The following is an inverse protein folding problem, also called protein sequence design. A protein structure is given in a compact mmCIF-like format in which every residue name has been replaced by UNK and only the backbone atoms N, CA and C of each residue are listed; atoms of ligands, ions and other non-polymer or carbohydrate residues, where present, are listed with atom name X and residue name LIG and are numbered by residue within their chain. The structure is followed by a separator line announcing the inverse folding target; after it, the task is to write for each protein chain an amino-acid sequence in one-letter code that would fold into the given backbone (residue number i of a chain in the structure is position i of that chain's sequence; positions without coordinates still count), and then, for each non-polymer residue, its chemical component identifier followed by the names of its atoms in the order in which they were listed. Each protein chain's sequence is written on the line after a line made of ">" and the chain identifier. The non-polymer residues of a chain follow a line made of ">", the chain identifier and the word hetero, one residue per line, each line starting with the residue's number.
data_IF_527767906105
#
_entry.id   IF_527767906105
#
_cell.length_a   1.000
_cell.length_b   1.000
_cell.length_c   1.000
_cell.angle_alpha   90.00
_cell.angle_beta   90.00
_cell.angle_gamma   90.00
#
_symmetry.space_group_name_H-M   'P 1'
#
loop_
_entity.id
_entity.type
_entity.pdbx_description
1 polymer ?
#
# COMPACT_ATOMS: atom_id res chain seq x y z
N UNK A 1 -28.55 -7.87 -8.90
CA UNK A 1 -28.13 -6.86 -8.30
C UNK A 1 -26.74 -6.80 -7.90
N UNK A 2 -25.82 -7.75 -8.02
CA UNK A 2 -24.11 -8.34 -7.29
C UNK A 2 -23.34 -8.22 -8.32
N UNK A 3 -24.14 -8.30 -9.67
CA UNK A 3 -22.90 -7.97 -10.99
C UNK A 3 -22.88 -6.83 -11.11
N UNK A 4 -23.33 -5.73 -10.92
CA UNK A 4 -23.03 -3.93 -11.55
C UNK A 4 -22.01 -3.85 -10.02
N UNK A 5 -21.68 -3.93 -9.25
CA UNK A 5 -21.33 -3.18 -8.38
C UNK A 5 -19.75 -3.84 -8.46
N UNK A 6 -19.30 -5.30 -8.85
CA UNK A 6 -17.96 -5.95 -9.11
C UNK A 6 -17.31 -5.58 -10.42
N UNK A 7 -17.96 -5.25 -11.59
CA UNK A 7 -17.72 -4.42 -12.81
C UNK A 7 -17.62 -3.11 -12.89
N UNK A 8 -18.10 -2.34 -11.75
CA UNK A 8 -17.63 -1.11 -11.46
C UNK A 8 -16.87 -1.08 -10.48
N UNK A 9 -16.01 -1.72 -10.01
CA UNK A 9 -14.74 -1.66 -8.39
C UNK A 9 -13.70 -2.49 -9.69
N UNK A 10 -14.02 -3.59 -10.90
CA UNK A 10 -12.71 -3.45 -12.20
C UNK A 10 -12.73 -2.83 -12.92
N UNK A 11 -13.80 -1.61 -13.30
CA UNK A 11 -14.05 -0.68 -14.50
C UNK A 11 -13.03 0.93 -13.54
N UNK A 12 -13.67 1.07 -11.93
CA UNK A 12 -12.98 2.24 -11.82
C UNK A 12 -10.98 1.72 -11.55
N UNK A 13 -11.18 0.66 -10.96
CA UNK A 13 -9.05 0.26 -10.91
C UNK A 13 -8.87 0.28 -12.48
N UNK A 14 -9.48 -0.41 -13.17
CA UNK A 14 -9.16 -0.52 -14.79
C UNK A 14 -9.05 1.12 -15.60
N UNK A 15 -10.48 1.46 -15.56
CA UNK A 15 -10.68 3.15 -16.02
C UNK A 15 -9.35 3.52 -15.10
N UNK A 16 -8.88 3.86 -13.82
CA UNK A 16 -8.01 4.55 -13.70
C UNK A 16 -6.14 4.49 -14.08
N UNK A 17 -6.19 2.61 -14.48
CA UNK A 17 -5.24 2.25 -14.84
C UNK A 17 -4.87 2.90 -16.81
N UNK A 18 -6.37 3.06 -17.29
CA UNK A 18 -6.26 3.60 -18.13
C UNK A 18 -6.11 5.19 -17.88
N UNK A 19 -6.81 5.92 -17.33
CA UNK A 19 -6.81 7.34 -17.55
C UNK A 19 -5.62 8.01 -16.77
N UNK A 20 -5.29 7.30 -16.06
CA UNK A 20 -3.62 8.26 -15.42
C UNK A 20 -2.29 7.07 -16.21
N UNK A 21 -2.46 6.07 -16.08
CA UNK A 21 -1.72 5.40 -16.70
C UNK A 21 -0.68 5.98 -18.04
N UNK A 22 0.72 6.12 -18.01
CA UNK A 22 1.44 5.98 -18.91
C UNK A 22 1.39 4.82 -19.97
N UNK A 23 1.89 5.09 -21.09
CA UNK A 23 1.96 3.69 -22.00
C UNK A 23 2.18 2.33 -21.47
N UNK A 24 3.77 2.63 -20.54
CA UNK A 24 4.76 1.67 -19.98
C UNK A 24 3.78 0.88 -18.89
N UNK A 25 2.75 1.89 -18.14
CA UNK A 25 2.19 0.66 -16.82
C UNK A 25 0.70 0.33 -17.39
N UNK A 26 0.63 0.73 -18.33
CA UNK A 26 -0.42 -0.55 -19.29
C UNK A 26 0.04 -1.39 -20.05
N UNK A 27 1.14 -1.04 -20.64
CA UNK A 27 1.70 -2.27 -21.33
C UNK A 27 2.60 -3.42 -19.96
N UNK A 28 3.31 -2.97 -18.71
CA UNK A 28 3.73 -3.65 -17.83
C UNK A 28 2.03 -4.42 -17.41
N UNK A 29 1.12 -3.83 -16.99
CA UNK A 29 -0.07 -4.73 -16.61
C UNK A 29 -0.45 -5.80 -17.61
N UNK A 30 -0.25 -5.43 -18.96
CA UNK A 30 -1.29 -6.04 -19.85
C UNK A 30 0.32 -7.00 -20.12
N UNK A 31 0.95 -6.95 -20.26
CA UNK A 31 2.04 -8.45 -20.08
C UNK A 31 2.15 -9.17 -19.01
N UNK A 32 1.82 -8.06 -17.60
CA UNK A 32 1.77 -9.40 -16.54
C UNK A 32 0.66 -10.50 -16.64
N UNK A 33 -0.74 -9.23 -17.44
CA UNK A 33 -2.17 -10.43 -17.63
C UNK A 33 -1.77 -11.06 -18.09
N UNK A 34 -1.05 -11.18 -19.34
CA UNK A 34 -1.02 -11.91 -20.59
C UNK A 34 -0.33 -13.42 -20.31
N UNK A 35 1.04 -12.99 -19.00
CA UNK A 35 1.56 -13.95 -18.51
C UNK A 35 0.64 -14.85 -17.86
N UNK A 36 -0.45 -14.76 -17.24
CA UNK A 36 -1.41 -15.15 -16.65
C UNK A 36 -2.59 -16.45 -16.92
N UNK A 37 -2.27 -17.46 -16.36
CA UNK A 37 -3.11 -18.32 -17.31
C UNK A 37 -4.56 -17.84 -16.81
N UNK A 38 -5.64 -18.75 -16.92
CA UNK A 38 -7.03 -18.25 -16.87
C UNK A 38 -7.37 -18.24 -15.46
N UNK A 39 -6.97 -19.63 -14.99
CA UNK A 39 -7.36 -19.75 -13.42
C UNK A 39 -6.13 -18.92 -12.88
N UNK A 40 -4.81 -18.27 -12.74
CA UNK A 40 -4.59 -17.46 -12.14
C UNK A 40 -5.17 -16.23 -11.72
N UNK A 41 -5.33 -15.66 -12.90
CA UNK A 41 -6.13 -14.68 -12.95
C UNK A 41 -7.74 -14.56 -12.33
N UNK A 42 -8.35 -15.46 -12.13
CA UNK A 42 -9.74 -16.08 -11.18
C UNK A 42 -9.15 -16.16 -9.88
N UNK A 43 -7.98 -16.86 -9.75
CA UNK A 43 -7.69 -17.12 -8.26
C UNK A 43 -7.12 -15.34 -8.13
N UNK A 44 -6.79 -14.45 -8.37
CA UNK A 44 -6.25 -13.27 -8.01
C UNK A 44 -7.32 -12.32 -7.71
N UNK A 45 -8.57 -12.77 -8.75
CA UNK A 45 -9.82 -11.85 -8.40
C UNK A 45 -10.46 -12.44 -7.35
N UNK A 46 -10.34 -13.58 -7.11
CA UNK A 46 -11.42 -13.97 -5.92
C UNK A 46 -10.37 -14.10 -4.94
N UNK A 47 -9.06 -13.30 -4.85
CA UNK A 47 -8.39 -13.33 -3.74
C UNK A 47 -8.72 -11.52 -3.08
N UNK A 48 -8.84 -10.60 -4.23
CA UNK A 48 -9.25 -9.70 -3.79
C UNK A 48 -10.35 -9.06 -3.64
N UNK A 49 -11.47 -10.18 -4.06
CA UNK A 49 -12.74 -9.88 -3.33
C UNK A 49 -12.83 -10.50 -2.24
N UNK A 50 -12.21 -11.64 -1.65
CA UNK A 50 -12.20 -11.75 -0.49
C UNK A 50 -11.68 -10.66 0.66
N UNK A 51 -11.13 -10.20 0.18
CA UNK A 51 -10.16 -8.80 0.72
C UNK A 51 -11.14 -7.84 1.43
N UNK A 52 -11.71 -7.89 0.20
CA UNK A 52 -12.65 -6.17 0.11
C UNK A 52 -13.82 -6.43 1.05
N UNK A 53 -14.36 -7.88 1.01
CA UNK A 53 -15.64 -8.52 1.39
C UNK A 53 -14.88 -8.29 3.38
N UNK A 54 -13.70 -8.78 3.34
CA UNK A 54 -13.71 -8.96 5.05
C UNK A 54 -13.05 -7.78 5.39
N UNK A 55 -12.28 -6.87 4.61
CA UNK A 55 -12.57 -5.25 5.46
C UNK A 55 -13.91 -4.40 5.37
N UNK A 56 -15.36 -5.03 4.59
CA UNK A 56 -16.30 -4.27 4.86
C UNK A 56 -16.91 -5.13 6.33
N UNK A 57 -16.85 -6.64 6.27
CA UNK A 57 -17.18 -6.99 7.11
C UNK A 57 -16.56 -6.18 8.77
N UNK A 58 -15.60 -5.96 8.85
CA UNK A 58 -14.44 -5.43 9.94
C UNK A 58 -15.09 -3.71 10.14
N UNK A 59 -15.73 -3.53 9.09
CA UNK A 59 -16.08 -1.84 9.31
C UNK A 59 -17.32 -1.56 9.85
N UNK A 60 -18.14 -3.33 9.02
CA UNK A 60 -19.71 -3.16 9.84
C UNK A 60 -19.86 -3.90 11.53
N UNK A 61 -18.91 -4.19 11.83
CA UNK A 61 -18.86 -4.78 13.33
C UNK A 61 -18.24 -4.37 14.20
N UNK A 62 -17.76 -2.93 13.88
CA UNK A 62 -17.00 -2.20 15.03
C UNK A 62 -18.34 -1.19 15.89
N UNK A 63 -19.46 -1.62 15.99
CA UNK A 63 -20.81 -1.00 17.14
C UNK A 63 -20.95 -1.95 17.95
N UNK A 64 -20.45 -2.93 18.52
CA UNK A 64 -20.42 -3.08 19.83
C UNK A 64 -19.06 -3.18 20.46
N UNK A 65 -19.02 -3.03 22.01
CA UNK A 65 -18.41 -2.60 22.99
C UNK A 65 -18.05 -3.80 23.80
N UNK A 66 -16.75 -4.27 23.61
CA UNK A 66 -15.59 -4.87 24.81
C UNK A 66 -14.49 -4.25 23.89
N UNK A 67 -13.42 -3.73 24.74
CA UNK A 67 -12.21 -3.64 24.43
C UNK A 67 -11.24 -4.65 23.44
N UNK A 68 -11.83 -4.50 21.60
CA UNK A 68 -11.26 -5.59 20.90
C UNK A 68 -9.64 -5.06 20.81
N UNK A 69 -9.74 -6.86 20.80
CA UNK A 69 -8.17 -7.10 20.38
C UNK A 69 -7.18 -6.15 19.77
N UNK A 70 -6.52 -5.45 19.95
CA UNK A 70 -5.99 -4.23 19.13
C UNK A 70 -5.78 -5.23 17.62
N UNK A 71 -5.10 -6.54 17.39
CA UNK A 71 -4.77 -6.74 16.52
C UNK A 71 -5.82 -7.61 15.61
N UNK A 72 -7.19 -7.76 16.05
CA UNK A 72 -8.41 -8.26 15.34
C UNK A 72 -8.52 -8.06 14.09
N UNK A 73 -8.10 -6.80 13.86
CA UNK A 73 -8.48 -6.48 12.38
C UNK A 73 -7.82 -7.24 11.35
N UNK A 74 -6.45 -8.21 12.11
CA UNK A 74 -5.78 -8.83 11.02
C UNK A 74 -6.38 -10.43 10.90
N UNK A 75 -7.31 -10.39 12.04
CA UNK A 75 -7.87 -12.16 11.66
C UNK A 75 -9.04 -12.56 10.67
N UNK A 76 -9.32 -10.73 10.58
CA UNK A 76 -10.99 -10.85 9.53
C UNK A 76 -10.64 -11.12 8.35
N UNK A 77 -8.92 -11.83 7.92
CA UNK A 77 -8.77 -11.86 6.28
C UNK A 77 -8.52 -13.73 5.97
N UNK A 78 -9.61 -13.86 4.91
CA UNK A 78 -9.29 -15.34 4.55
C UNK A 78 -7.58 -15.17 4.41
N UNK A 79 -6.84 -17.16 5.10
CA UNK A 79 -5.67 -16.70 4.92
C UNK A 79 -4.81 -16.98 3.36
N UNK A 80 -5.55 -17.32 2.14
CA UNK A 80 -5.30 -17.54 1.38
C UNK A 80 -4.52 -16.03 0.20
N UNK A 81 -3.78 -15.02 0.50
CA UNK A 81 -3.28 -14.53 0.26
C UNK A 81 -1.95 -14.61 -0.33
N UNK A 82 -1.38 -14.65 -2.26
CA UNK A 82 -0.03 -15.00 -2.20
C UNK A 82 0.25 -16.40 -2.62
N UNK A 83 0.08 -17.01 -2.90
CA UNK A 83 -0.26 -18.18 -3.32
C UNK A 83 1.17 -18.68 -3.28
N UNK A 84 1.82 -19.98 -3.29
CA UNK A 84 3.43 -20.74 -3.46
C UNK A 84 3.45 -20.47 -4.75
N UNK A 85 2.79 -19.73 -5.53
CA UNK A 85 3.00 -19.84 -6.80
C UNK A 85 3.99 -18.31 -7.62
N UNK A 86 4.24 -17.49 -6.72
CA UNK A 86 5.25 -16.28 -7.29
C UNK A 86 6.34 -16.07 -6.12
N UNK A 87 6.83 -17.46 -5.61
CA UNK A 87 8.40 -17.37 -5.02
C UNK A 87 7.98 -16.25 -3.85
N UNK A 88 7.01 -15.64 -3.52
CA UNK A 88 7.39 -14.25 -2.82
C UNK A 88 7.33 -14.92 -1.29
N UNK A 89 8.31 -14.67 -0.56
CA UNK A 89 8.61 -15.06 0.98
C UNK A 89 8.79 -13.72 1.73
N UNK A 90 7.44 -14.42 2.53
CA UNK A 90 6.92 -13.04 3.53
C UNK A 90 8.56 -12.99 4.31
N UNK A 91 8.71 -11.70 5.00
CA UNK A 91 9.45 -11.19 6.09
C UNK A 91 9.02 -10.75 7.17
N UNK A 92 8.45 -11.16 8.14
CA UNK A 92 8.33 -10.69 9.42
C UNK A 92 8.93 -9.34 9.47
N UNK A 93 8.14 -8.56 10.44
CA UNK A 93 8.76 -7.17 10.69
C UNK A 93 10.18 -7.86 12.05
N UNK A 94 11.21 -7.17 12.29
CA UNK A 94 12.33 -7.38 12.95
C UNK A 94 11.94 -6.95 14.19
N UNK A 95 12.53 -7.78 14.93
CA UNK A 95 12.17 -8.06 16.80
C UNK A 95 12.43 -6.66 17.26
N UNK A 96 13.24 -5.93 16.21
CA UNK A 96 13.71 -4.52 17.46
C UNK A 96 12.70 -3.43 17.07
N UNK A 97 11.35 -3.78 16.62
CA UNK A 97 10.01 -2.95 16.56
C UNK A 97 9.08 -3.53 17.31
N UNK A 98 9.64 -4.29 18.53
CA UNK A 98 8.53 -4.76 19.47
C UNK A 98 8.68 -3.41 20.05
N UNK A 99 9.67 -2.56 20.92
CA UNK A 99 9.39 -1.63 21.82
C UNK A 99 8.40 -0.40 21.62
N UNK A 100 8.34 -0.23 19.79
CA UNK A 100 7.50 0.53 19.45
C UNK A 100 6.27 0.24 18.79
N UNK A 101 5.69 -0.95 19.46
CA UNK A 101 4.09 -1.62 19.23
C UNK A 101 4.06 -1.67 17.58
N UNK A 102 5.30 -2.06 16.95
CA UNK A 102 5.48 -1.83 15.29
C UNK A 102 4.73 -3.99 15.27
N UNK A 103 3.81 -4.05 14.55
CA UNK A 103 3.05 -5.40 13.55
C UNK A 103 2.88 -4.93 12.16
N UNK A 104 3.32 -6.05 11.82
CA UNK A 104 3.38 -6.18 10.14
C UNK A 104 3.06 -7.77 9.70
N UNK A 105 1.93 -8.26 10.15
CA UNK A 105 1.55 -9.44 9.85
C UNK A 105 1.94 -10.03 8.38
N UNK A 106 1.93 -11.29 8.33
CA UNK A 106 2.31 -12.07 7.20
C UNK A 106 0.81 -11.36 6.29
N UNK A 107 -0.55 -11.64 6.94
CA UNK A 107 -1.95 -11.29 6.09
C UNK A 107 -1.19 -9.81 5.09
N UNK A 108 -0.86 -8.62 5.67
CA UNK A 108 -0.26 -7.38 5.76
C UNK A 108 0.84 -6.86 4.77
N UNK A 109 1.21 -7.89 4.56
CA UNK A 109 2.50 -8.09 4.24
C UNK A 109 2.09 -8.49 2.35
N UNK A 110 1.26 -9.53 2.48
CA UNK A 110 0.86 -10.37 1.32
C UNK A 110 -0.34 -9.02 0.83
N UNK A 111 -1.20 -8.95 1.21
CA UNK A 111 -2.47 -7.25 0.68
C UNK A 111 -1.20 -6.68 0.22
N UNK A 112 -0.04 -5.76 0.89
CA UNK A 112 0.76 -4.80 0.53
C UNK A 112 1.70 -5.60 -0.80
N UNK A 113 2.03 -6.56 -0.51
CA UNK A 113 2.87 -6.71 -2.24
C UNK A 113 1.77 -7.10 -3.06
N UNK A 114 0.37 -7.62 -3.53
CA UNK A 114 -0.42 -7.40 -4.46
C UNK A 114 -1.12 -6.43 -4.51
N UNK A 115 -1.50 -5.10 -3.68
CA UNK A 115 -1.30 -4.13 -3.84
C UNK A 115 -0.01 -3.02 -4.95
N UNK A 116 1.16 -3.38 -4.59
CA UNK A 116 2.52 -2.94 -5.09
C UNK A 116 2.52 -3.43 -6.53
N UNK A 117 2.16 -4.71 -6.45
CA UNK A 117 2.07 -5.67 -7.83
C UNK A 117 0.89 -4.97 -8.51
N UNK A 118 -0.28 -4.64 -8.52
CA UNK A 118 -1.17 -4.06 -9.17
C UNK A 118 -1.34 -2.30 -9.21
N UNK A 119 -0.50 -1.58 -8.72
CA UNK A 119 -0.20 -0.16 -8.47
C UNK A 119 0.94 0.06 -9.92
N UNK A 120 1.87 -0.88 -10.06
CA UNK A 120 3.43 -1.56 -10.26
C UNK A 120 4.64 -0.45 -9.34
N UNK A 121 4.00 -0.50 -8.30
CA UNK A 121 5.22 0.26 -7.10
C UNK A 121 6.06 -0.82 -6.51
N UNK A 122 7.15 -0.50 -6.48
CA UNK A 122 8.14 -1.37 -5.67
C UNK A 122 7.78 -1.79 -4.17
N UNK A 123 7.63 -2.97 -4.32
CA UNK A 123 7.42 -3.76 -2.73
C UNK A 123 8.37 -3.41 -1.52
N UNK A 124 9.43 -3.46 -1.71
CA UNK A 124 10.55 -3.02 -0.80
C UNK A 124 10.73 -1.26 -0.45
N UNK A 125 10.44 -0.80 -1.91
CA UNK A 125 9.78 0.87 -1.39
C UNK A 125 9.31 1.14 -0.42
N UNK A 126 7.92 0.55 -0.80
CA UNK A 126 6.55 0.45 0.35
C UNK A 126 6.75 0.39 1.69
N UNK A 127 7.35 -0.69 2.07
CA UNK A 127 7.86 -1.90 3.03
C UNK A 127 8.97 -0.60 3.86
N UNK A 128 10.19 0.01 3.03
CA UNK A 128 10.83 0.52 3.56
C UNK A 128 10.00 2.13 4.03
N UNK A 129 8.91 2.72 3.08
CA UNK A 129 8.30 3.81 3.82
C UNK A 129 7.31 3.78 4.92
N UNK A 130 6.40 2.10 4.92
CA UNK A 130 5.97 2.18 5.94
C UNK A 130 6.75 2.10 7.34
N UNK A 131 8.12 1.37 7.10
CA UNK A 131 9.38 1.39 8.25
C UNK A 131 9.68 3.24 8.46
N UNK A 132 10.09 3.88 7.39
CA UNK A 132 9.82 4.96 8.34
C UNK A 132 8.67 6.29 8.46
N UNK A 133 7.31 5.62 7.98
CA UNK A 133 6.18 6.59 8.50
C UNK A 133 6.09 6.16 9.95
N UNK A 134 5.43 4.83 10.15
CA UNK A 134 4.94 4.33 11.37
C UNK A 134 5.95 3.53 12.21
N UNK A 135 6.99 3.01 12.07
CA UNK A 135 7.74 1.95 12.69
C UNK A 135 6.71 0.64 12.84
N UNK A 136 5.96 0.50 11.34
CA UNK A 136 4.90 -0.69 11.75
C UNK A 136 3.74 -0.59 12.37
N UNK A 137 3.53 0.56 12.82
CA UNK A 137 2.72 0.71 13.95
C UNK A 137 1.48 1.45 13.49
N UNK A 138 0.47 0.06 13.41
CA UNK A 138 -0.72 0.59 12.07
C UNK A 138 -1.47 1.57 13.43
N UNK A 139 -1.79 1.51 13.96
CA UNK A 139 -2.98 2.64 14.71
C UNK A 139 -1.67 4.47 15.18
N UNK A 140 -0.84 4.01 14.64
CA UNK A 140 -0.04 5.30 14.89
C UNK A 140 -0.71 6.72 14.22
N UNK A 141 -0.38 7.72 15.26
CA UNK A 141 -1.21 9.36 15.28
C UNK A 141 -0.01 9.94 14.83
N UNK A 142 0.42 10.29 14.04
CA UNK A 142 1.60 11.66 13.81
C UNK A 142 0.76 13.27 13.95
N UNK A 143 1.16 14.47 13.49
CA UNK A 143 1.16 15.32 13.13
C UNK A 143 -0.52 15.93 13.74
N UNK A 144 -0.02 15.98 15.12
CA UNK A 144 -1.04 16.67 16.09
C UNK A 144 -2.50 15.59 15.77
N UNK A 145 -2.65 14.82 15.41
CA UNK A 145 -3.76 13.91 15.03
C UNK A 145 -4.12 14.11 13.65
N UNK A 146 -3.26 14.16 12.69
CA UNK A 146 -3.30 14.70 11.32
C UNK A 146 -2.93 12.99 10.67
N UNK A 147 -1.88 12.51 10.77
CA UNK A 147 -1.41 12.08 10.09
C UNK A 147 -1.69 10.17 10.19
N UNK A 148 -2.28 8.93 10.11
CA UNK A 148 -2.28 8.05 10.97
C UNK A 148 -2.27 7.27 9.80
N UNK A 149 -2.00 5.88 10.68
CA UNK A 149 -1.28 4.84 10.27
C UNK A 149 -0.37 3.89 9.72
N UNK A 150 -0.30 3.10 9.61
CA UNK A 150 0.89 2.68 8.66
C UNK A 150 1.94 3.59 7.69
N UNK A 151 0.88 3.90 6.75
CA UNK A 151 1.59 5.18 6.03
C UNK A 151 1.33 6.90 6.37
N UNK A 152 0.84 6.92 7.43
CA UNK A 152 0.65 8.40 7.73
C UNK A 152 -0.17 9.27 6.86
N UNK A 153 -0.98 8.80 6.95
CA UNK A 153 -2.20 9.13 5.69
C UNK A 153 -3.01 10.40 5.91
N UNK A 154 -2.76 12.18 5.89
CA UNK A 154 -3.65 12.80 6.23
C UNK A 154 -4.59 12.56 5.68
N UNK A 155 -6.22 12.19 6.43
CA UNK A 155 -6.91 12.16 6.08
C UNK A 155 -7.99 12.98 4.61
N UNK A 156 -7.94 13.99 5.50
CA UNK A 156 -8.42 15.56 5.01
C UNK A 156 -8.24 15.92 4.13
N UNK A 157 -6.58 15.15 2.98
CA UNK A 157 -6.37 15.44 2.35
C UNK A 157 -6.38 14.44 1.33
N UNK A 158 -6.97 13.28 1.44
CA UNK A 158 -7.39 12.45 0.93
C UNK A 158 -8.59 12.02 0.51
N UNK A 159 -9.68 12.96 0.86
CA UNK A 159 -11.09 12.37 0.97
C UNK A 159 -11.76 12.18 -0.12
N UNK A 160 -11.51 12.53 -1.37
CA UNK A 160 -11.98 12.38 -2.79
C UNK A 160 -11.23 10.85 -2.97
N UNK A 161 -9.75 10.68 -2.93
CA UNK A 161 -9.25 9.43 -2.88
C UNK A 161 -9.50 8.32 -2.14
N UNK A 162 -10.58 8.10 -1.04
CA UNK A 162 -10.93 7.52 0.08
C UNK A 162 -12.32 6.92 -0.56
N UNK A 163 -13.42 8.16 -1.25
CA UNK A 163 -14.84 7.73 -1.74
C UNK A 163 -13.81 6.72 -3.03
N UNK A 164 -13.16 7.59 -4.21
CA UNK A 164 -12.80 6.37 -4.82
C UNK A 164 -12.63 5.22 -5.06
N UNK A 165 -11.77 4.85 -3.73
CA UNK A 165 -11.18 3.44 -3.32
C UNK A 165 -12.11 2.90 -2.39
N UNK A 166 -13.79 3.19 -2.42
CA UNK A 166 -14.56 2.46 -1.10
C UNK A 166 -13.81 2.77 -0.22
N UNK A 167 -13.04 3.80 0.75
CA UNK A 167 -12.27 3.82 2.01
C UNK A 167 -12.97 4.58 2.71
N UNK A 168 -13.68 4.21 4.07
CA UNK A 168 -14.55 5.02 4.56
C UNK A 168 -13.71 5.28 6.20
N UNK A 169 -12.93 4.34 6.13
CA UNK A 169 -11.64 4.38 7.52
C UNK A 169 -10.70 4.09 7.42
N UNK A 170 -9.64 5.10 7.40
CA UNK A 170 -8.28 5.49 7.33
C UNK A 170 -7.58 4.72 8.68
N UNK A 171 -7.81 4.37 9.53
CA UNK A 171 -7.81 3.36 10.51
C UNK A 171 -7.23 2.63 10.50
N UNK A 172 -8.51 1.69 9.22
CA UNK A 172 -8.21 0.38 9.19
C UNK A 172 -6.96 0.18 8.55
N UNK A 173 -5.84 -0.91 8.96
CA UNK A 173 -4.35 -0.95 7.98
C UNK A 173 -4.56 -1.27 6.80
N UNK A 174 -5.79 -1.85 6.45
CA UNK A 174 -5.56 -2.63 5.37
C UNK A 174 -5.98 -1.13 4.12
N UNK A 175 -7.03 -0.52 4.18
CA UNK A 175 -7.45 0.82 3.92
C UNK A 175 -6.45 1.72 3.59
N UNK A 176 -5.65 2.11 4.94
CA UNK A 176 -4.50 2.51 5.26
C UNK A 176 -3.39 2.82 4.01
N UNK A 177 -3.14 1.39 3.92
CA UNK A 177 -2.07 1.11 2.81
C UNK A 177 -2.72 0.83 1.57
N UNK A 178 -3.91 0.67 1.01
CA UNK A 178 -4.12 0.97 -0.26
C UNK A 178 -4.15 2.52 -0.63
N UNK A 179 -4.53 3.60 0.07
CA UNK A 179 -4.94 4.89 -0.18
C UNK A 179 -3.50 4.98 -0.05
N UNK A 180 -2.54 5.06 0.91
CA UNK A 180 -0.65 5.27 0.49
C UNK A 180 -0.49 4.86 -0.29
N UNK A 181 -0.52 3.40 -0.93
CA UNK A 181 0.11 3.18 -2.22
C UNK A 181 -0.45 3.64 -3.62
N UNK A 182 -2.05 4.01 -3.50
CA UNK A 182 -2.41 4.34 -4.43
C UNK A 182 -1.87 5.90 -4.71
N UNK A 183 -1.75 6.61 -3.74
CA UNK A 183 -1.44 7.96 -3.72
C UNK A 183 0.45 8.18 -3.93
N UNK A 184 1.49 7.40 -3.39
CA UNK A 184 2.45 7.11 -3.89
C UNK A 184 2.83 6.75 -5.03
N UNK A 185 2.12 6.14 -6.18
CA UNK A 185 2.03 5.34 -7.47
C UNK A 185 1.40 6.55 -8.29
N UNK A 186 0.23 8.03 -7.55
CA UNK A 186 0.44 8.79 -8.72
C UNK A 186 1.62 9.62 -8.35
N UNK A 187 1.79 10.09 -7.44
CA UNK A 187 3.20 10.44 -7.38
C UNK A 187 3.76 10.12 -8.26
N UNK A 188 4.71 8.88 -7.99
CA UNK A 188 5.63 8.45 -8.97
C UNK A 188 5.18 8.37 -10.22
N UNK A 189 4.09 8.45 -10.61
CA UNK A 189 3.64 8.77 -12.40
C UNK A 189 4.04 10.30 -12.70
N UNK A 190 3.21 11.08 -11.49
CA UNK A 190 3.48 12.58 -11.71
C UNK A 190 4.54 13.36 -12.14
N UNK A 191 5.70 12.78 -10.85
CA UNK A 191 7.13 12.83 -11.54
C UNK A 191 8.22 12.38 -12.11
N UNK A 192 7.89 11.24 -12.03
CA UNK A 192 8.59 10.36 -13.03
C UNK A 192 9.96 9.83 -12.24
N UNK A 193 10.07 10.25 -10.76
CA UNK A 193 11.31 9.84 -10.09
C UNK A 193 10.85 9.70 -8.77
N UNK A 194 11.32 8.36 -8.01
CA UNK A 194 10.91 8.04 -6.50
C UNK A 194 11.23 9.35 -5.52
N UNK A 195 12.66 9.64 -6.14
CA UNK A 195 13.06 10.96 -5.11
C UNK A 195 12.23 12.10 -4.86
N UNK A 196 11.51 12.23 -6.31
CA UNK A 196 10.48 13.57 -6.32
C UNK A 196 8.92 13.22 -5.75
N UNK A 197 9.24 11.87 -5.48
CA UNK A 197 7.85 11.39 -5.55
C UNK A 197 7.48 11.43 -3.79
N UNK A 198 8.35 10.75 -3.30
CA UNK A 198 8.32 10.69 -1.98
C UNK A 198 8.76 12.04 -1.30
N UNK A 199 9.51 12.82 -2.31
CA UNK A 199 9.08 14.51 -1.58
C UNK A 199 7.75 15.03 -1.68
N UNK A 200 7.07 14.84 -2.76
CA UNK A 200 6.13 15.44 -2.84
C UNK A 200 4.94 14.63 -1.31
N UNK A 201 5.02 13.61 -1.51
CA UNK A 201 4.78 12.55 -0.20
C UNK A 201 4.93 12.93 1.19
N UNK A 202 5.87 13.39 1.63
CA UNK A 202 6.62 13.86 2.96
C UNK A 202 5.98 15.70 2.95
N UNK A 203 6.25 16.43 1.77
CA UNK A 203 5.94 17.89 2.45
C UNK A 203 4.34 18.25 1.80
N UNK A 204 4.13 17.41 0.84
CA UNK A 204 3.14 17.71 -0.43
C UNK A 204 3.70 18.62 -0.99
N UNK A 205 2.94 18.53 -2.32
CA UNK A 205 3.25 19.05 -3.67
C UNK A 205 3.72 20.57 -3.51
N UNK A 206 3.15 21.61 -3.12
CA UNK A 206 3.21 22.61 -2.83
C UNK A 206 4.60 23.00 -1.71
N UNK A 207 4.39 21.91 -0.29
CA UNK A 207 5.75 21.93 0.43
C UNK A 207 6.77 21.75 -0.34
N UNK A 208 6.98 20.66 -0.74
CA UNK A 208 8.32 20.26 -1.94
C UNK A 208 8.94 21.07 -2.78
N UNK A 209 7.61 22.28 -3.13
CA UNK A 209 8.12 23.14 -4.73
C UNK A 209 8.84 23.97 -3.64
N UNK A 210 7.99 24.49 -2.30
CA UNK A 210 8.66 25.56 -1.67
C UNK A 210 10.05 25.02 -0.40
N UNK A 211 10.11 24.09 -0.68
CA UNK A 211 11.48 24.19 0.95
C UNK A 211 12.35 23.46 0.15
N UNK A 212 12.42 22.46 -1.20
CA UNK A 212 12.70 21.37 -1.67
C UNK A 212 13.37 22.10 -2.81
N UNK A 213 12.45 21.87 -3.88
CA UNK A 213 13.04 21.94 -6.03
C UNK A 213 13.29 23.34 -5.98
N UNK A 214 12.62 24.46 -5.50
CA UNK A 214 12.78 25.77 -5.79
C UNK A 214 13.79 26.61 -5.16
N UNK A 215 15.21 25.71 -4.32
CA UNK A 215 16.44 25.47 -3.57
C UNK A 215 17.58 24.55 -4.62
N UNK A 216 16.52 23.72 -5.19
CA UNK A 216 17.57 22.63 -5.81
C UNK A 216 17.87 21.64 -5.29
N UNK A 217 17.12 21.55 -4.23
CA UNK A 217 17.49 20.15 -3.10
C UNK A 217 16.12 18.82 -3.47
N UNK A 218 16.90 17.92 -4.51
CA UNK A 218 16.18 17.12 -4.73
C UNK A 218 16.29 15.42 -4.11
N UNK A 219 17.47 15.62 -3.66
CA UNK A 219 17.85 14.60 -1.96
C UNK A 219 17.72 14.97 -0.81
N UNK A 220 17.27 14.36 0.11
CA UNK A 220 17.50 14.61 1.29
C UNK A 220 17.46 13.61 1.99
N UNK A 221 17.88 13.61 3.61
CA UNK A 221 17.45 12.66 4.16
C UNK A 221 16.46 11.96 4.13
N UNK A 222 15.26 12.38 4.29
CA UNK A 222 13.73 11.17 4.23
C UNK A 222 14.35 10.33 2.99
N UNK A 223 14.01 11.12 1.48
CA UNK A 223 13.95 10.28 0.76
C UNK A 223 15.07 9.30 0.20
N UNK A 224 16.24 9.78 0.74
CA UNK A 224 17.70 8.74 0.45
C UNK A 224 17.27 7.57 1.24
N UNK A 225 17.16 8.31 3.03
CA UNK A 225 16.94 6.77 3.73
C UNK A 225 15.74 5.50 3.35
N UNK A 226 14.60 6.34 2.83
CA UNK A 226 13.63 5.11 2.37
C UNK A 226 14.51 4.70 1.35
N UNK A 227 15.04 5.30 0.00
CA UNK A 227 15.85 4.14 -1.15
C UNK A 227 16.72 3.71 -1.04
N UNK A 228 17.57 4.19 0.03
CA UNK A 228 18.76 2.93 0.24
C UNK A 228 18.00 1.89 1.73
N UNK A 229 17.00 1.89 2.04
CA UNK A 229 16.63 0.95 3.25
C UNK A 229 15.66 0.02 2.12
N UNK A 230 14.82 0.41 1.04
CA UNK A 230 14.62 -0.39 0.31
C UNK A 230 15.94 -1.30 -0.59
N UNK A 231 16.42 -0.96 -0.78
CA UNK A 231 17.66 -1.86 -1.43
C UNK A 231 17.99 -2.78 -0.50
N UNK A 232 18.56 -2.16 0.90
CA UNK A 232 18.63 -3.40 1.46
C UNK A 232 17.60 -4.23 2.13
N UNK A 233 16.42 -3.89 2.11
CA UNK A 233 15.55 -4.89 2.00
C UNK A 233 15.71 -5.92 0.47
N UNK A 234 15.82 -5.24 -0.43
CA UNK A 234 16.05 -6.41 -2.01
C UNK A 234 16.97 -7.08 -1.70
N UNK A 235 18.37 -6.47 -1.53
CA UNK A 235 19.32 -7.53 -0.84
C UNK A 235 19.49 -8.36 -0.32
N UNK A 236 18.44 -8.45 0.81
CA UNK A 236 18.56 -9.81 1.83
C UNK A 236 17.60 -10.25 1.24
N UNK A 237 15.88 -9.91 0.76
CA UNK A 237 15.29 -10.78 0.71
C UNK A 237 15.69 -11.93 -0.96
N UNK A 238 16.17 -11.22 -1.99
CA UNK A 238 17.51 -11.70 -2.81
C UNK A 238 18.11 -13.01 -2.09
N UNK A 239 19.03 -12.70 -1.07
CA UNK A 239 19.61 -13.89 -0.39
C UNK A 239 18.79 -14.95 0.29
N UNK A 240 17.86 -14.31 0.55
CA UNK A 240 16.74 -15.66 1.28
C UNK A 240 16.37 -16.46 0.29
N UNK A 241 15.85 -16.09 -0.93
CA UNK A 241 15.40 -17.09 -2.16
C UNK A 241 16.41 -17.56 -3.13
N UNK A 242 17.68 -17.49 -2.69
CA UNK A 242 19.04 -18.21 -3.18
C UNK A 242 19.02 -19.48 -2.46
N UNK A 243 18.92 -19.43 -0.97
CA UNK A 243 19.14 -20.86 -0.32
C UNK A 243 17.90 -21.91 -0.16
#
# INVERSE_FOLDING_TARGET
>A
MMSVLVVVLTACVIDRVMLFGSNRQQDTQKEFLAGMTVAERQREESGQNAMLESVRAYTETQGQQDEPDKYAVFDTMSADWGGENDGFVYHAIPEEFEDTGGYFPEKMQCYTYILCKQYGVDYSLVVALIERESGYVFDKVGDDGNSIGYMQIYESAHTDRMERLNCTNIKNPYQNVMVGIDFLAELIEKYGTVQDALAAYNYGERGAREHLWNKGIYVYSYNEGIINRARELEEKWNIERTD
#
